data_IF_330016747367
#
_entry.id   IF_330016747367
#
_cell.length_a   1.000
_cell.length_b   1.000
_cell.length_c   1.000
_cell.angle_alpha   90.00
_cell.angle_beta   90.00
_cell.angle_gamma   90.00
#
_symmetry.space_group_name_H-M   'P 1'
#
loop_
_entity.id
_entity.type
_entity.pdbx_description
1 polymer ?
#
# COMPACT_ATOMS: atom_id res chain seq x y z
N UNK A 1 8.78 13.95 -23.50
CA UNK A 1 9.43 13.17 -22.63
C UNK A 1 7.98 11.93 -22.71
N UNK A 2 8.91 10.59 -23.01
CA UNK A 2 8.42 9.41 -22.73
C UNK A 2 7.58 9.11 -21.26
N UNK A 3 6.24 9.16 -21.36
CA UNK A 3 5.21 9.23 -19.55
C UNK A 3 6.02 8.57 -18.71
N UNK A 4 6.55 7.04 -19.26
CA UNK A 4 7.59 6.18 -18.13
C UNK A 4 8.62 6.93 -17.63
N UNK A 5 8.85 8.07 -18.11
CA UNK A 5 10.19 8.46 -17.93
C UNK A 5 9.80 9.67 -17.44
N UNK A 6 8.55 10.15 -17.29
CA UNK A 6 8.08 11.07 -16.28
C UNK A 6 7.58 10.41 -15.26
N UNK A 7 6.97 9.39 -15.00
CA UNK A 7 6.48 8.99 -13.72
C UNK A 7 7.75 8.27 -13.04
N UNK A 8 8.92 7.63 -14.09
CA UNK A 8 9.92 7.52 -13.60
C UNK A 8 10.58 8.71 -12.31
N UNK A 9 10.93 9.83 -13.17
CA UNK A 9 11.18 10.92 -12.50
C UNK A 9 10.34 11.81 -11.08
N UNK A 10 8.93 11.36 -11.43
CA UNK A 10 7.90 11.83 -10.43
C UNK A 10 8.83 10.46 -8.77
N UNK A 11 8.41 9.53 -9.59
CA UNK A 11 9.28 8.64 -8.01
C UNK A 11 10.26 8.61 -7.65
N UNK A 12 11.17 9.14 -8.41
CA UNK A 12 12.47 9.38 -7.79
C UNK A 12 12.33 10.52 -6.82
N UNK A 13 12.10 11.97 -7.12
CA UNK A 13 11.80 13.04 -6.46
C UNK A 13 10.74 12.59 -5.44
N UNK A 14 10.18 11.29 -5.36
CA UNK A 14 9.69 11.04 -3.90
C UNK A 14 9.98 9.75 -3.25
N UNK A 15 11.46 9.61 -3.69
CA UNK A 15 11.72 8.67 -2.57
C UNK A 15 12.08 9.20 -0.96
N UNK A 16 11.95 8.14 -0.24
CA UNK A 16 11.96 8.58 1.25
C UNK A 16 13.11 8.86 1.27
N UNK A 17 13.55 9.80 2.45
CA UNK A 17 14.40 10.36 3.04
C UNK A 17 15.17 8.92 4.22
N UNK A 18 16.06 8.43 4.32
CA UNK A 18 16.21 7.68 5.13
C UNK A 18 15.63 7.71 6.81
N UNK A 19 15.50 9.13 7.16
CA UNK A 19 15.56 9.41 8.28
C UNK A 19 13.88 9.20 8.42
N UNK A 20 13.06 9.31 7.56
CA UNK A 20 11.49 8.98 7.35
C UNK A 20 11.36 7.62 7.52
N UNK A 21 11.88 7.20 6.58
CA UNK A 21 11.56 5.39 6.25
C UNK A 21 12.00 5.02 7.60
N UNK A 22 13.00 4.83 8.73
CA UNK A 22 13.22 4.71 9.95
C UNK A 22 12.13 5.07 10.90
N UNK A 23 11.34 6.22 10.86
CA UNK A 23 10.56 6.39 11.48
C UNK A 23 9.17 5.52 11.48
N UNK A 24 8.93 5.66 10.11
CA UNK A 24 8.17 4.55 9.54
C UNK A 24 8.64 2.77 10.17
N UNK A 25 9.62 2.51 10.59
CA UNK A 25 9.82 1.14 11.05
C UNK A 25 10.00 0.13 9.66
N UNK A 26 10.94 1.15 8.93
CA UNK A 26 11.83 0.69 7.89
C UNK A 26 13.16 0.25 8.71
N UNK A 27 14.14 -1.09 8.50
CA UNK A 27 15.77 -1.28 9.11
C UNK A 27 15.68 -0.83 7.75
N UNK A 28 17.33 -0.24 8.40
CA UNK A 28 18.57 -0.03 7.14
C UNK A 28 19.49 0.39 7.49
N UNK A 29 20.32 -1.23 7.25
CA UNK A 29 21.59 -0.97 7.51
C UNK A 29 21.77 -1.43 8.77
N UNK A 30 22.61 -2.64 9.86
CA UNK A 30 23.28 -2.12 10.51
C UNK A 30 24.70 -2.36 10.30
N UNK A 31 25.70 -2.13 10.60
CA UNK A 31 27.13 -1.98 9.65
C UNK A 31 27.42 -3.22 8.61
N UNK A 32 26.91 -4.57 8.87
CA UNK A 32 27.71 -6.00 8.86
C UNK A 32 26.79 -7.07 8.32
N UNK A 33 25.19 -6.53 7.79
CA UNK A 33 24.56 -7.72 7.36
C UNK A 33 24.64 -7.75 5.86
N UNK A 34 25.78 -8.09 5.33
CA UNK A 34 25.35 -7.94 3.95
C UNK A 34 24.88 -9.02 2.94
N UNK A 35 24.17 -9.92 3.60
CA UNK A 35 23.30 -10.96 3.57
C UNK A 35 21.76 -10.72 2.94
N UNK A 36 21.40 -9.24 3.61
CA UNK A 36 20.23 -8.62 3.22
C UNK A 36 20.28 -7.24 2.68
N UNK A 37 21.36 -7.11 1.87
CA UNK A 37 21.59 -5.62 1.59
C UNK A 37 21.72 -6.06 -0.28
N UNK A 38 20.82 -5.00 -1.06
CA UNK A 38 20.65 -5.31 -2.18
C UNK A 38 21.72 -5.55 -3.03
N UNK A 39 22.54 -6.42 -3.94
CA UNK A 39 23.82 -5.99 -4.67
C UNK A 39 23.82 -4.19 -5.65
N UNK A 40 25.27 -4.08 -5.36
CA UNK A 40 25.44 -2.63 -6.33
C UNK A 40 25.06 -3.01 -7.85
N UNK A 41 24.65 -1.54 -8.41
CA UNK A 41 23.87 -1.85 -9.55
C UNK A 41 24.29 -2.77 -10.39
N UNK A 42 23.32 -2.92 -11.20
CA UNK A 42 23.94 -4.29 -12.30
C UNK A 42 24.20 -3.13 -13.53
N UNK A 43 25.18 -2.49 -14.18
CA UNK A 43 25.41 -1.80 -14.91
C UNK A 43 25.27 -2.98 -16.40
N UNK A 44 24.36 -2.74 -16.96
CA UNK A 44 24.15 -2.74 -18.43
C UNK A 44 22.75 -2.40 -18.87
N UNK A 45 21.68 -1.49 -19.33
CA UNK A 45 20.37 -1.43 -19.66
C UNK A 45 19.67 -2.10 -19.16
N UNK A 46 19.27 -1.79 -17.55
CA UNK A 46 18.05 -2.30 -17.03
C UNK A 46 16.67 -1.55 -18.47
N UNK A 47 16.25 -2.98 -18.63
CA UNK A 47 15.29 -2.33 -18.97
C UNK A 47 14.21 -1.54 -17.88
N UNK A 48 13.45 -0.06 -18.42
CA UNK A 48 13.01 1.05 -18.22
C UNK A 48 11.93 0.41 -17.01
N UNK A 49 11.19 -0.59 -17.20
CA UNK A 49 10.49 -1.55 -16.60
C UNK A 49 10.72 -2.19 -15.26
N UNK A 50 12.19 -2.06 -15.19
CA UNK A 50 13.08 -2.44 -14.11
C UNK A 50 13.73 -1.80 -12.66
N UNK A 51 13.16 -0.28 -13.32
CA UNK A 51 13.68 0.94 -12.11
C UNK A 51 13.09 1.24 -11.24
N UNK A 52 11.65 0.58 -11.50
CA UNK A 52 10.56 0.75 -9.98
C UNK A 52 9.38 -0.38 -10.20
N UNK A 53 9.66 -1.49 -9.12
CA UNK A 53 9.18 -2.50 -8.77
C UNK A 53 7.87 -2.66 -7.90
N UNK A 54 6.54 -2.91 -7.82
CA UNK A 54 5.89 -3.22 -6.43
C UNK A 54 5.45 -4.70 -6.32
N UNK A 55 6.00 -4.28 -4.77
CA UNK A 55 5.91 -5.41 -4.37
C UNK A 55 4.45 -5.98 -3.10
N UNK A 56 4.00 -7.18 -3.01
CA UNK A 56 2.97 -7.40 -2.05
C UNK A 56 3.09 -9.08 -1.76
N UNK A 57 2.80 -9.32 -0.53
CA UNK A 57 3.01 -10.03 0.22
C UNK A 57 1.74 -10.63 1.08
N UNK A 58 1.02 -11.78 0.72
CA UNK A 58 -0.01 -12.02 1.64
C UNK A 58 -0.06 -14.15 2.21
N UNK A 59 0.07 -13.83 3.10
CA UNK A 59 0.16 -14.90 3.89
C UNK A 59 -1.40 -15.96 2.96
N UNK A 60 -1.45 -17.30 3.20
CA UNK A 60 -2.40 -17.74 2.77
C UNK A 60 -3.04 -18.81 3.27
N UNK A 61 -2.51 -18.95 4.63
CA UNK A 61 -2.94 -19.75 5.34
C UNK A 61 -2.62 -19.02 6.80
N UNK A 62 -3.41 -19.63 8.08
CA UNK A 62 -3.29 -18.81 9.03
C UNK A 62 -1.79 -19.45 10.16
N UNK A 63 -1.81 -20.25 9.70
CA UNK A 63 -0.28 -21.15 10.09
C UNK A 63 1.00 -19.99 9.81
N UNK A 64 1.47 -19.40 8.50
CA UNK A 64 1.85 -18.71 8.14
C UNK A 64 2.96 -20.09 7.01
N UNK A 65 2.56 -20.64 6.72
CA UNK A 65 3.20 -22.17 6.16
C UNK A 65 3.53 -21.92 4.49
N UNK A 66 2.29 -20.62 4.11
CA UNK A 66 2.00 -20.34 2.79
C UNK A 66 1.87 -19.06 2.77
N UNK A 67 2.48 -18.29 1.77
CA UNK A 67 2.16 -17.33 0.89
C UNK A 67 2.06 -17.36 -0.32
N UNK A 68 1.67 -16.01 -0.65
CA UNK A 68 1.82 -15.69 -2.26
C UNK A 68 2.36 -14.33 -2.34
N UNK A 69 2.97 -13.97 -3.59
CA UNK A 69 4.26 -12.68 -3.94
C UNK A 69 3.81 -12.37 -4.79
N UNK A 70 3.69 -11.57 -4.93
CA UNK A 70 3.88 -10.89 -6.69
C UNK A 70 4.72 -9.13 -6.60
N UNK A 71 5.53 -9.29 -7.59
CA UNK A 71 5.71 -8.64 -8.33
C UNK A 71 5.63 -7.75 -9.59
N UNK A 72 5.43 -6.17 -10.19
CA UNK A 72 5.02 -6.12 -11.04
C UNK A 72 5.86 -5.01 -11.59
N UNK A 73 6.34 -4.62 -12.74
CA UNK A 73 6.86 -3.05 -13.10
C UNK A 73 6.18 -2.24 -12.67
N UNK A 74 6.49 -1.14 -12.15
CA UNK A 74 5.47 0.35 -11.66
C UNK A 74 5.36 0.52 -12.83
N UNK A 75 6.07 1.25 -13.89
CA UNK A 75 5.86 2.10 -15.08
C UNK A 75 4.87 1.38 -15.90
N UNK A 76 5.30 -0.08 -16.46
CA UNK A 76 4.62 -0.55 -17.23
C UNK A 76 3.16 -1.76 -16.96
N UNK A 77 3.44 -1.81 -15.88
CA UNK A 77 2.31 -3.18 -14.84
C UNK A 77 2.46 -4.29 -15.77
N UNK A 78 3.99 -4.78 -16.00
CA UNK A 78 4.20 -5.77 -15.99
C UNK A 78 4.32 -6.53 -15.33
N UNK A 79 3.41 -8.14 -15.17
CA UNK A 79 3.76 -8.95 -13.93
C UNK A 79 5.87 -9.44 -14.23
N UNK A 80 6.05 -9.42 -12.83
CA UNK A 80 7.42 -10.19 -12.95
C UNK A 80 7.78 -11.26 -12.05
N UNK A 81 6.74 -11.60 -10.93
CA UNK A 81 7.01 -12.54 -10.13
C UNK A 81 5.05 -12.61 -9.68
N UNK A 82 5.15 -13.65 -9.75
CA UNK A 82 3.59 -14.33 -9.01
C UNK A 82 3.64 -15.87 -8.51
N UNK A 83 3.55 -15.53 -7.37
CA UNK A 83 4.39 -17.00 -7.04
C UNK A 83 3.29 -17.76 -6.08
N UNK A 84 3.00 -18.60 -5.45
CA UNK A 84 2.91 -19.19 -4.66
C UNK A 84 4.18 -19.21 -3.45
N UNK A 85 4.49 -18.97 -2.15
CA UNK A 85 5.87 -19.46 -1.54
C UNK A 85 5.53 -20.55 -0.35
N UNK A 86 6.00 -21.66 -0.47
CA UNK A 86 6.00 -22.67 0.32
C UNK A 86 6.73 -22.03 1.64
N UNK A 87 6.71 -21.69 2.98
CA UNK A 87 7.84 -21.24 3.87
C UNK A 87 8.11 -22.63 4.89
N UNK A 88 7.45 -23.23 5.03
CA UNK A 88 7.75 -25.10 5.50
C UNK A 88 7.94 -26.17 4.99
N UNK A 89 8.81 -26.86 4.77
CA UNK A 89 8.39 -28.29 4.16
C UNK A 89 7.20 -29.08 4.41
N UNK A 90 6.30 -28.50 3.57
CA UNK A 90 5.03 -29.03 3.37
C UNK A 90 5.13 -29.89 2.22
N UNK A 91 5.11 -31.54 2.71
CA UNK A 91 5.34 -32.58 1.73
C UNK A 91 4.41 -31.76 0.74
N UNK A 92 5.18 -32.47 -0.59
CA UNK A 92 4.91 -31.57 -2.20
C UNK A 92 3.74 -31.98 -2.70
N UNK A 93 2.94 -32.80 -1.95
CA UNK A 93 1.63 -33.27 -2.44
C UNK A 93 0.27 -32.82 -1.81
N UNK A 94 0.36 -31.58 -0.42
CA UNK A 94 -0.57 -31.48 0.52
C UNK A 94 -1.09 -29.98 -0.43
N UNK A 95 -0.33 -29.34 -1.33
CA UNK A 95 -0.77 -27.98 -1.81
C UNK A 95 -1.77 -28.28 -2.85
N UNK A 96 -2.48 -28.20 -2.96
CA UNK A 96 -3.59 -28.15 -4.42
C UNK A 96 -3.29 -27.24 -5.16
N UNK A 97 -2.79 -27.61 -6.41
CA UNK A 97 -2.18 -26.58 -7.33
C UNK A 97 -3.60 -25.32 -7.80
N UNK A 98 -3.55 -24.63 -7.46
CA UNK A 98 -3.84 -23.50 -8.11
C UNK A 98 -3.14 -22.11 -8.64
N UNK A 99 -3.48 -22.64 -10.03
CA UNK A 99 -2.40 -21.93 -10.99
C UNK A 99 -1.69 -21.03 -10.60
N UNK A 100 -0.38 -21.78 -10.68
CA UNK A 100 0.87 -20.49 -9.97
C UNK A 100 2.44 -21.02 -10.33
N UNK A 101 3.38 -20.22 -10.46
CA UNK A 101 4.58 -20.80 -10.05
C UNK A 101 5.49 -21.22 -8.64
N UNK A 102 5.60 -22.21 -8.13
CA UNK A 102 5.82 -22.59 -6.95
C UNK A 102 7.55 -22.33 -6.83
N UNK A 103 7.43 -21.60 -5.53
CA UNK A 103 9.20 -21.13 -4.58
C UNK A 103 8.92 -22.17 -3.41
N UNK A 104 10.00 -22.55 -2.92
CA UNK A 104 10.40 -23.20 -1.84
C UNK A 104 11.41 -22.22 -0.76
N UNK A 105 10.89 -21.53 0.08
CA UNK A 105 11.62 -20.76 1.01
C UNK A 105 11.72 -19.20 0.62
N UNK A 106 11.54 -17.91 1.59
CA UNK A 106 11.28 -16.91 1.14
C UNK A 106 13.08 -16.86 0.82
N UNK A 107 13.74 -17.42 0.87
CA UNK A 107 15.39 -17.74 0.09
C UNK A 107 15.56 -17.22 -1.05
N UNK A 108 15.10 -18.22 -1.85
CA UNK A 108 14.57 -18.88 -3.65
C UNK A 108 14.46 -17.76 -4.25
N UNK A 109 12.79 -17.00 -3.50
CA UNK A 109 12.06 -15.89 -4.04
C UNK A 109 12.74 -14.77 -3.72
N UNK A 110 13.47 -14.31 -2.74
CA UNK A 110 14.69 -13.01 -2.98
C UNK A 110 15.46 -13.37 -3.78
N UNK A 111 16.13 -14.03 -3.89
CA UNK A 111 17.38 -14.39 -4.85
C UNK A 111 16.80 -14.24 -6.28
N UNK A 112 15.23 -15.27 -6.43
CA UNK A 112 15.03 -14.34 -7.78
C UNK A 112 14.77 -13.11 -8.14
N UNK A 113 14.18 -12.60 -7.25
CA UNK A 113 14.16 -10.56 -7.49
C UNK A 113 15.15 -9.88 -7.97
N UNK A 114 15.99 -10.47 -6.34
CA UNK A 114 17.31 -9.73 -6.73
C UNK A 114 18.09 -10.02 -8.23
N UNK A 115 18.73 -11.27 -8.40
CA UNK A 115 19.06 -12.13 -9.31
C UNK A 115 18.40 -11.62 -11.05
N UNK A 116 17.13 -11.65 -10.77
CA UNK A 116 16.42 -11.04 -12.15
C UNK A 116 16.34 -9.77 -12.38
N UNK A 117 15.83 -9.17 -11.23
CA UNK A 117 14.97 -7.70 -11.80
C UNK A 117 14.86 -6.93 -11.06
N UNK A 118 15.58 -7.07 -9.32
CA UNK A 118 16.05 -5.61 -8.75
C UNK A 118 17.54 -5.60 -8.18
N UNK A 119 18.07 -4.51 -8.14
CA UNK A 119 19.37 -4.10 -7.07
C UNK A 119 19.06 -2.80 -6.16
N UNK A 120 20.59 -2.55 -5.83
CA UNK A 120 20.20 -1.33 -5.02
C UNK A 120 19.97 0.32 -5.27
N UNK A 121 19.50 0.24 -6.95
CA UNK A 121 18.87 1.64 -7.61
C UNK A 121 17.29 1.48 -7.66
N UNK A 122 17.29 0.16 -7.57
CA UNK A 122 15.67 0.10 -8.05
C UNK A 122 14.90 0.03 -7.19
N UNK A 123 13.76 1.26 -7.26
CA UNK A 123 12.60 1.73 -6.39
C UNK A 123 11.84 0.98 -6.05
N UNK A 124 11.37 0.60 -5.12
CA UNK A 124 10.34 -0.27 -4.37
C UNK A 124 9.20 1.03 -4.45
N UNK A 125 7.68 0.15 -4.73
CA UNK A 125 6.72 1.34 -4.81
C UNK A 125 5.91 0.20 -4.17
N UNK A 126 5.20 1.18 -3.08
CA UNK A 126 3.97 0.25 -2.56
C UNK A 126 2.98 0.56 -1.56
N UNK A 127 2.76 0.03 -0.64
CA UNK A 127 1.60 0.33 0.90
C UNK A 127 2.31 -0.57 1.78
N UNK A 128 2.89 0.38 2.86
CA UNK A 128 3.55 -0.51 3.69
C UNK A 128 4.94 -1.36 3.43
N UNK A 129 5.44 -1.35 2.63
CA UNK A 129 6.60 -1.66 1.96
C UNK A 129 7.48 -2.89 3.33
N UNK A 130 7.45 -2.46 4.06
CA UNK A 130 8.43 -2.75 5.18
C UNK A 130 8.00 -3.98 5.84
N UNK A 131 6.70 -4.39 5.61
CA UNK A 131 6.43 -5.46 5.59
C UNK A 131 6.36 -6.71 4.78
N UNK A 132 6.28 -6.53 3.74
CA UNK A 132 6.83 -6.94 2.37
C UNK A 132 8.71 -7.11 2.57
N UNK A 133 9.36 -6.22 2.79
CA UNK A 133 10.90 -6.31 3.24
C UNK A 133 11.28 -7.02 4.17
N UNK A 134 10.40 -6.82 5.26
CA UNK A 134 10.67 -8.12 6.33
C UNK A 134 10.30 -9.39 5.65
N UNK A 135 9.48 -9.54 5.56
CA UNK A 135 9.01 -11.58 5.25
C UNK A 135 10.26 -11.52 4.19
N UNK A 136 10.54 -10.58 3.32
CA UNK A 136 11.37 -11.14 2.47
C UNK A 136 13.32 -11.55 2.73
N UNK A 137 13.52 -10.58 4.24
CA UNK A 137 14.53 -10.54 5.09
C UNK A 137 15.67 -9.25 4.17
N UNK A 138 14.87 -8.67 3.63
CA UNK A 138 15.23 -7.48 2.67
C UNK A 138 15.66 -6.03 3.27
N UNK A 139 16.83 -5.53 3.40
CA UNK A 139 17.12 -4.35 3.53
C UNK A 139 17.33 -2.92 2.20
N UNK A 140 16.44 -2.25 2.22
CA UNK A 140 16.50 -1.17 0.78
C UNK A 140 16.31 0.04 1.48
N UNK A 141 16.66 1.27 0.87
CA UNK A 141 16.38 2.28 1.14
C UNK A 141 15.94 3.34 -0.18
N UNK A 142 15.72 2.84 -1.36
CA UNK A 142 15.33 3.34 -2.53
C UNK A 142 13.62 2.92 -2.11
N UNK A 143 12.61 3.46 -1.65
CA UNK A 143 11.52 3.60 -1.75
C UNK A 143 10.52 4.63 -1.69
N UNK A 144 9.11 3.96 -2.20
CA UNK A 144 7.81 5.19 -2.11
C UNK A 144 7.17 4.31 -2.00
N UNK A 145 6.45 5.04 -0.56
CA UNK A 145 5.69 4.07 0.77
C UNK A 145 4.43 5.07 0.38
N UNK A 146 3.09 4.50 0.27
CA UNK A 146 1.86 4.80 0.05
C UNK A 146 1.31 5.35 1.18
N UNK A 147 1.54 5.09 2.32
CA UNK A 147 1.33 5.03 3.79
C UNK A 147 2.34 6.01 4.49
N UNK A 148 3.25 6.38 4.29
CA UNK A 148 3.98 7.62 4.21
C UNK A 148 3.77 8.91 3.46
N UNK A 149 3.38 8.77 2.16
CA UNK A 149 2.98 9.76 1.17
C UNK A 149 1.61 10.41 1.91
N UNK A 150 0.68 9.55 2.27
CA UNK A 150 -0.37 9.56 2.89
C UNK A 150 -0.05 10.09 4.74
N UNK A 151 0.85 10.10 5.40
CA UNK A 151 1.00 10.55 6.13
C UNK A 151 1.70 12.03 6.46
N UNK A 152 2.56 12.00 5.10
CA UNK A 152 2.63 13.37 4.86
C UNK A 152 1.93 14.46 4.42
N UNK A 153 1.15 14.51 3.74
CA UNK A 153 0.29 15.09 3.44
C UNK A 153 -0.94 15.51 4.31
N UNK A 154 -1.15 14.55 5.05
CA UNK A 154 -2.11 14.36 6.22
C UNK A 154 -1.19 15.56 7.56
N UNK A 155 0.06 15.33 7.64
CA UNK A 155 1.04 15.26 8.98
C UNK A 155 0.69 14.81 9.70
N UNK A 156 -0.14 13.07 9.99
CA UNK A 156 -0.31 12.59 10.81
C UNK A 156 -0.25 11.26 10.70
N UNK A 157 0.92 10.56 12.05
CA UNK A 157 1.55 9.49 12.20
C UNK A 157 0.61 8.44 12.32
N UNK A 158 0.85 7.51 11.48
CA UNK A 158 0.29 6.53 11.25
C UNK A 158 -1.52 6.27 10.53
N UNK A 159 -1.65 6.81 9.75
CA UNK A 159 -2.55 6.70 8.44
C UNK A 159 -2.12 5.31 7.66
N UNK A 160 -3.39 4.25 7.63
CA UNK A 160 -2.74 3.36 7.46
C UNK A 160 -4.10 2.62 6.24
N UNK A 161 -3.31 3.51 4.88
CA UNK A 161 -4.49 2.76 3.43
C UNK A 161 -4.76 1.39 3.72
N UNK A 162 -5.72 0.84 4.41
CA UNK A 162 -5.98 -0.08 4.49
C UNK A 162 -6.71 -0.74 3.07
N UNK A 163 -6.31 -1.16 1.86
CA UNK A 163 -6.97 -1.95 0.44
C UNK A 163 -7.80 -2.82 1.11
N UNK A 164 -9.25 -2.60 0.73
CA UNK A 164 -10.32 -3.15 1.10
C UNK A 164 -10.55 -4.46 0.69
N UNK A 165 -10.93 -5.42 1.65
CA UNK A 165 -11.36 -7.01 1.45
C UNK A 165 -12.68 -7.17 0.55
N UNK A 166 -12.51 -7.12 -0.89
CA UNK A 166 -13.78 -7.67 -2.04
C UNK A 166 -13.93 -9.00 -1.18
N UNK A 167 -15.58 -9.24 -1.93
CA UNK A 167 -16.33 -10.53 -1.43
C UNK A 167 -15.68 -12.16 -1.44
N UNK A 168 -14.43 -11.46 -2.82
CA UNK A 168 -13.23 -12.76 -2.71
C UNK A 168 -12.04 -11.61 -2.56
N UNK A 169 -10.95 -12.59 -1.74
CA UNK A 169 -9.72 -12.09 -1.25
C UNK A 169 -8.93 -11.92 -2.28
N UNK A 170 -8.94 -10.41 -2.46
CA UNK A 170 -7.14 -10.03 -3.69
C UNK A 170 -6.42 -10.61 -3.49
N UNK A 171 -5.77 -11.07 -4.89
CA UNK A 171 -4.94 -11.54 -4.98
C UNK A 171 -3.43 -10.77 -4.65
N UNK A 172 -2.49 -10.97 -4.30
CA UNK A 172 -1.11 -9.82 -4.21
C UNK A 172 -1.07 -9.49 -5.18
N UNK A 173 -1.38 -9.54 -6.79
CA UNK A 173 -1.25 -9.33 -7.86
C UNK A 173 -1.90 -8.18 -7.94
N UNK A 174 -3.33 -8.23 -7.62
CA UNK A 174 -4.37 -7.11 -7.06
C UNK A 174 -3.74 -6.39 -6.77
N UNK A 175 -3.24 -6.41 -5.15
CA UNK A 175 -2.79 -5.52 -4.47
C UNK A 175 -1.75 -4.73 -4.83
N UNK A 176 -0.43 -5.84 -5.78
CA UNK A 176 0.31 -4.76 -5.92
C UNK A 176 0.12 -3.67 -7.33
N UNK A 177 -1.04 -4.04 -7.84
CA UNK A 177 -1.53 -3.14 -9.33
C UNK A 177 -2.00 -1.89 -8.30
N UNK A 178 -3.24 -2.32 -7.69
CA UNK A 178 -3.85 -1.46 -6.36
C UNK A 178 -2.69 0.05 -5.96
N UNK A 179 -1.88 -0.96 -5.04
CA UNK A 179 -0.62 -0.35 -4.20
C UNK A 179 0.24 0.68 -5.80
N UNK A 180 0.11 0.05 -6.36
CA UNK A 180 0.90 1.19 -7.78
C UNK A 180 0.11 2.51 -7.85
N UNK A 181 -1.00 1.94 -8.09
CA UNK A 181 -2.14 3.35 -8.76
C UNK A 181 -2.39 4.39 -7.34
N UNK A 182 -2.22 3.74 -6.44
CA UNK A 182 -2.44 4.80 -5.73
C UNK A 182 -1.06 5.67 -5.34
N UNK A 183 -0.17 5.05 -5.28
CA UNK A 183 1.07 5.82 -5.09
C UNK A 183 1.49 6.50 -6.37
N UNK A 184 1.26 6.30 -7.42
CA UNK A 184 0.85 7.23 -8.94
C UNK A 184 0.27 8.46 -8.63
N UNK A 185 -1.51 8.05 -8.15
CA UNK A 185 -2.44 9.31 -8.19
C UNK A 185 -1.93 10.48 -6.88
N UNK A 186 -1.00 9.94 -6.25
CA UNK A 186 -0.72 10.59 -4.66
C UNK A 186 0.95 11.85 -5.07
N UNK A 187 2.31 10.54 -6.00
CA UNK A 187 2.95 11.22 -6.74
C UNK A 187 2.52 12.51 -7.81
N UNK A 188 1.28 11.82 -8.43
CA UNK A 188 0.77 13.00 -9.83
C UNK A 188 0.12 14.16 -8.52
N UNK A 189 -0.34 14.18 -7.42
CA UNK A 189 -1.60 14.91 -6.95
C UNK A 189 -2.70 14.83 -7.44
N UNK A 190 -3.09 13.94 -7.95
CA UNK A 190 -4.45 14.14 -8.80
C UNK A 190 -5.90 14.51 -7.86
N UNK A 191 -6.72 15.19 -8.86
CA UNK A 191 -7.89 15.71 -7.71
C UNK A 191 -8.58 15.12 -7.14
N UNK A 192 -8.66 13.86 -7.39
CA UNK A 192 -8.91 12.87 -6.41
C UNK A 192 -8.40 12.63 -4.86
N UNK A 193 -6.93 12.94 -5.24
CA UNK A 193 -6.37 12.51 -4.14
C UNK A 193 -5.97 13.87 -3.13
N UNK A 194 -6.16 15.07 -3.85
CA UNK A 194 -6.02 16.15 -2.67
C UNK A 194 -7.57 16.39 -2.78
N UNK A 195 -8.47 16.03 -2.96
CA UNK A 195 -9.85 16.15 -2.25
C UNK A 195 -10.08 15.44 -1.00
N UNK A 196 -9.26 13.93 -1.51
CA UNK A 196 -9.39 13.25 -0.50
C UNK A 196 -8.19 13.31 1.11
N UNK A 197 -7.30 13.92 0.67
CA UNK A 197 -6.60 14.64 1.86
C UNK A 197 -7.29 15.99 2.45
N UNK A 198 -7.93 16.77 2.27
CA UNK A 198 -8.76 17.50 2.48
C UNK A 198 -9.91 17.20 3.31
N UNK A 199 -10.37 16.34 2.94
CA UNK A 199 -11.80 15.48 3.27
C UNK A 199 -11.09 14.40 4.76
N UNK A 200 -9.66 13.92 4.36
CA UNK A 200 -9.37 13.34 5.17
C UNK A 200 -8.99 14.12 6.83
N UNK A 201 -8.49 15.18 6.59
CA UNK A 201 -8.24 16.51 7.20
C UNK A 201 -9.21 17.06 8.27
N UNK A 202 -10.82 17.52 7.51
CA UNK A 202 -11.47 17.66 8.50
C UNK A 202 -12.13 16.67 9.21
N UNK A 203 -12.31 14.87 8.92
CA UNK A 203 -12.50 13.94 9.28
C UNK A 203 -11.66 13.96 10.51
N UNK A 204 -10.13 13.97 10.90
CA UNK A 204 -9.13 14.01 11.94
C UNK A 204 -9.45 15.21 12.87
N UNK A 205 -9.59 16.56 12.80
CA UNK A 205 -9.75 17.74 13.25
C UNK A 205 -11.03 17.63 14.02
N UNK A 206 -11.83 17.22 13.44
CA UNK A 206 -13.44 16.76 13.81
C UNK A 206 -13.26 15.80 14.85
N UNK A 207 -12.70 14.38 15.06
CA UNK A 207 -11.91 13.61 15.75
C UNK A 207 -11.26 14.08 16.73
N UNK A 208 -10.39 15.12 16.56
CA UNK A 208 -9.57 15.21 17.87
C UNK A 208 -10.58 16.21 18.88
N UNK A 209 -11.10 17.56 17.94
CA UNK A 209 -12.38 17.97 18.67
C UNK A 209 -12.92 17.17 19.37
N UNK A 210 -13.66 16.43 19.10
CA UNK A 210 -14.33 15.78 20.03
C UNK A 210 -13.37 14.82 20.95
N UNK A 211 -12.29 13.99 20.40
CA UNK A 211 -11.55 13.66 21.83
C UNK A 211 -11.34 14.59 22.68
N UNK A 212 -10.91 15.89 22.78
CA UNK A 212 -10.27 16.76 23.45
C UNK A 212 -11.85 17.63 24.50
N UNK A 213 -12.74 17.34 24.15
CA UNK A 213 -14.30 17.83 25.02
C UNK A 213 -14.58 16.68 25.80
N UNK A 214 -14.29 15.35 25.23
CA UNK A 214 -15.07 14.21 26.16
C UNK A 214 -13.72 14.01 27.72
N UNK A 215 -12.34 15.00 27.52
CA UNK A 215 -11.98 14.85 28.76
C UNK A 215 -12.32 15.76 29.95
N UNK A 216 -13.50 16.90 29.62
CA UNK A 216 -14.34 17.60 30.24
C UNK A 216 -15.63 17.09 30.76
N UNK A 217 -15.75 16.58 31.21
CA UNK A 217 -17.13 15.75 32.19
C UNK A 217 -18.39 16.54 31.90
N UNK A 218 -18.12 17.79 31.79
CA UNK A 218 -19.46 18.58 31.29
C UNK A 218 -20.16 18.52 30.26
N UNK A 219 -18.93 18.15 28.88
CA UNK A 219 -18.90 17.84 27.71
C UNK A 219 -20.09 17.06 26.74
N UNK A 220 -20.20 15.50 27.73
CA UNK A 220 -20.20 14.54 27.15
C UNK A 220 -21.61 14.36 26.37
N UNK A 221 -22.37 15.04 26.80
CA UNK A 221 -23.80 15.06 26.02
C UNK A 221 -23.82 16.10 24.30
N UNK A 222 -22.79 17.13 24.73
CA UNK A 222 -22.67 18.16 23.33
C UNK A 222 -21.59 17.36 22.66
N UNK A 223 -20.20 16.73 23.32
CA UNK A 223 -19.64 15.88 22.63
C UNK A 223 -20.40 14.66 21.75
N UNK A 224 -21.03 13.95 22.51
CA UNK A 224 -21.67 13.07 21.85
C UNK A 224 -22.74 13.45 20.70
N UNK A 225 -23.35 14.71 20.55
CA UNK A 225 -24.60 15.52 19.62
C UNK A 225 -23.08 15.64 18.52
N UNK A 226 -22.34 16.04 18.75
CA UNK A 226 -21.29 16.85 17.43
C UNK A 226 -20.34 15.57 16.98
N UNK A 227 -19.94 14.44 17.92
CA UNK A 227 -19.59 13.23 17.17
C UNK A 227 -20.89 12.51 16.14
N UNK A 228 -21.88 12.41 16.58
CA UNK A 228 -23.39 11.93 15.62
C UNK A 228 -23.06 12.73 14.10
N UNK A 229 -22.82 14.22 14.55
CA UNK A 229 -22.32 15.26 13.50
C UNK A 229 -21.53 14.64 12.63
N UNK A 230 -20.29 14.97 13.15
CA UNK A 230 -19.45 14.32 12.19
C UNK A 230 -19.37 13.10 11.90
N UNK A 231 -19.74 11.95 12.73
CA UNK A 231 -20.10 10.67 12.32
C UNK A 231 -21.19 10.84 10.92
N UNK A 232 -22.08 11.59 11.04
CA UNK A 232 -23.19 12.08 9.70
C UNK A 232 -22.23 12.19 8.42
N UNK A 233 -21.81 13.54 8.63
CA UNK A 233 -20.87 14.00 7.65
C UNK A 233 -19.76 12.80 6.93
N UNK A 234 -19.09 12.23 8.09
CA UNK A 234 -18.75 11.22 7.51
C UNK A 234 -18.88 9.97 6.91
N UNK A 235 -20.18 9.77 7.29
CA UNK A 235 -21.43 8.84 6.58
C UNK A 235 -21.76 9.04 5.41
N UNK A 236 -22.02 10.76 5.36
CA UNK A 236 -22.47 10.98 4.16
C UNK A 236 -21.49 11.01 3.13
N UNK A 237 -20.10 12.27 3.51
CA UNK A 237 -19.03 12.33 2.52
C UNK A 237 -19.11 10.22 1.86
N UNK A 238 -18.73 9.50 2.97
CA UNK A 238 -18.64 8.18 2.43
C UNK A 238 -19.70 7.64 1.52
N UNK A 239 -21.37 8.24 1.73
CA UNK A 239 -21.90 7.40 0.99
C UNK A 239 -22.08 8.28 -0.29
N UNK A 240 -21.73 9.58 -0.43
CA UNK A 240 -21.03 10.42 -1.82
C UNK A 240 -20.04 9.74 -2.27
N UNK A 241 -18.99 9.28 -1.64
CA UNK A 241 -17.93 8.27 -2.28
C UNK A 241 -18.14 7.08 -2.97
N UNK A 242 -19.10 6.38 -2.61
CA UNK A 242 -19.76 5.18 -3.00
C UNK A 242 -20.77 5.46 -3.67
N UNK A 243 -21.40 6.67 -4.02
CA UNK A 243 -22.60 7.22 -4.96
C UNK A 243 -22.14 7.99 -6.10
N UNK A 244 -20.42 7.96 -6.16
CA UNK A 244 -19.37 8.65 -7.13
C UNK A 244 -19.86 7.52 -8.40
N UNK A 245 -19.92 8.10 -9.50
CA UNK A 245 -20.42 7.03 -10.51
C UNK A 245 -19.06 6.46 -10.76
N UNK A 246 -18.80 5.12 -10.20
CA UNK A 246 -17.74 3.89 -10.58
C UNK A 246 -18.71 3.84 -11.90
N UNK A 247 -17.99 4.70 -12.60
CA UNK A 247 -18.18 4.53 -14.01
C UNK A 247 -18.56 3.09 -14.09
N UNK A 248 -19.68 2.46 -14.90
CA UNK A 248 -20.02 1.17 -15.36
C UNK A 248 -19.21 1.59 -16.59
N UNK A 249 -18.10 1.59 -16.69
CA UNK A 249 -17.18 1.40 -17.57
C UNK A 249 -16.62 0.06 -18.08
N UNK A 250 -17.01 -0.33 -19.19
CA UNK A 250 -16.80 -1.63 -19.08
C UNK A 250 -15.64 -2.70 -19.09
N UNK A 251 -15.26 -3.62 -19.17
CA UNK A 251 -14.75 -4.40 -18.31
C UNK A 251 -13.45 -4.54 -19.60
N UNK A 252 -13.24 -3.56 -20.72
CA UNK A 252 -12.67 -3.77 -21.38
C UNK A 252 -10.85 -3.77 -21.10
N UNK A 253 -10.61 -3.50 -19.76
CA UNK A 253 -9.11 -3.57 -19.37
C UNK A 253 -8.50 -1.94 -19.76
N UNK A 254 -8.79 -1.31 -19.95
CA UNK A 254 -8.26 0.41 -20.19
C UNK A 254 -7.71 0.35 -19.29
N UNK A 255 -6.62 1.82 -19.72
CA UNK A 255 -5.81 1.93 -18.30
C UNK A 255 -6.17 3.12 -17.85
N UNK A 256 -7.53 3.63 -18.34
CA UNK A 256 -8.23 4.64 -18.03
C UNK A 256 -9.09 3.99 -16.89
N UNK A 257 -9.89 2.76 -17.24
CA UNK A 257 -10.88 2.06 -16.49
C UNK A 257 -9.90 1.38 -15.56
N UNK A 258 -9.13 1.14 -15.32
CA UNK A 258 -7.68 0.74 -14.15
C UNK A 258 -7.46 2.10 -13.08
N UNK A 259 -7.13 2.66 -13.89
CA UNK A 259 -7.31 4.05 -12.89
C UNK A 259 -8.46 4.60 -12.13
N UNK A 260 -9.68 4.72 -12.60
CA UNK A 260 -10.70 4.54 -11.89
C UNK A 260 -11.16 3.77 -11.27
N UNK A 261 -10.71 2.71 -11.46
CA UNK A 261 -11.00 1.78 -10.17
C UNK A 261 -9.84 1.81 -9.31
N UNK A 262 -8.64 2.27 -9.19
CA UNK A 262 -7.93 2.37 -8.59
C UNK A 262 -8.35 3.97 -7.47
N UNK A 263 -8.46 4.46 -7.86
CA UNK A 263 -9.65 5.82 -7.06
C UNK A 263 -10.47 5.14 -6.38
N UNK A 264 -11.35 4.53 -7.14
CA UNK A 264 -12.74 4.06 -6.47
C UNK A 264 -12.00 3.08 -5.02
N UNK A 265 -10.87 1.74 -5.16
CA UNK A 265 -10.39 1.60 -4.36
C UNK A 265 -10.09 2.29 -2.88
N UNK A 266 -9.32 3.17 -3.47
CA UNK A 266 -8.56 4.28 -2.46
C UNK A 266 -9.52 4.93 -1.79
N UNK A 267 -10.92 5.39 -1.94
CA UNK A 267 -11.69 5.93 -1.42
C UNK A 267 -12.43 5.05 -0.73
N UNK A 268 -11.93 3.98 -1.08
CA UNK A 268 -13.30 2.31 -0.26
C UNK A 268 -11.76 2.22 1.55
N UNK A 269 -10.69 2.47 1.19
CA UNK A 269 -9.73 2.65 2.26
C UNK A 269 -9.73 3.70 3.26
N UNK A 270 -9.95 4.57 3.14
CA UNK A 270 -9.76 5.75 4.26
C UNK A 270 -10.94 5.32 4.31
N UNK A 271 -12.10 4.79 4.13
CA UNK A 271 -13.04 4.52 4.80
C UNK A 271 -12.92 3.37 6.03
N UNK A 272 -12.17 2.58 5.70
CA UNK A 272 -12.07 1.12 6.70
C UNK A 272 -10.86 1.91 8.06
N UNK A 273 -10.08 2.81 7.99
CA UNK A 273 -9.22 3.08 8.72
C UNK A 273 -10.24 3.98 9.51
N UNK A 274 -10.98 5.31 9.25
CA UNK A 274 -12.01 5.81 9.72
C UNK A 274 -13.09 4.73 10.83
N UNK A 275 -13.17 4.23 9.93
CA UNK A 275 -14.31 3.53 10.38
C UNK A 275 -13.59 2.48 11.52
N UNK A 276 -12.88 2.25 11.50
CA UNK A 276 -12.00 1.41 12.82
C UNK A 276 -11.42 2.06 13.93
N UNK A 277 -11.24 3.59 13.64
CA UNK A 277 -10.92 4.72 14.80
C UNK A 277 -12.55 5.22 15.47
N UNK A 278 -13.39 5.39 14.33
CA UNK A 278 -14.58 5.85 14.97
C UNK A 278 -15.23 4.63 15.97
N UNK A 279 -15.22 3.22 15.40
CA UNK A 279 -15.44 2.11 15.76
C UNK A 279 -14.79 1.93 17.53
N UNK A 280 -13.58 2.42 17.15
CA UNK A 280 -12.58 2.26 18.71
C UNK A 280 -13.68 3.27 19.55
N UNK A 281 -13.93 4.53 19.07
CA UNK A 281 -14.65 5.55 20.05
C UNK A 281 -15.63 5.19 21.01
N UNK A 282 -16.86 4.90 19.44
CA UNK A 282 -18.26 4.18 19.93
C UNK A 282 -17.76 3.24 20.84
N UNK A 283 -16.82 2.12 20.55
CA UNK A 283 -16.70 0.91 22.56
C UNK A 283 -15.90 1.90 23.40
N UNK A 284 -15.61 3.40 23.23
CA UNK A 284 -15.18 3.81 24.67
C UNK A 284 -16.20 4.81 25.25
N UNK A 285 -16.97 4.76 24.22
CA UNK A 285 -18.56 5.79 24.82
C UNK A 285 -19.90 5.61 25.28
#
# INVERSE_FOLDING_TARGET
>A
MDEHAQLLQKLQDHVHPKETLLRHGFVLKEADDWLRTMPPMKSNLKPLARRAIVLDWVFVDKKKELARFAAIAALTREELINHIVVLIDIKEDAVAVTNGRRTFGWQSLRDELILKHADSQTIFVGHAVHNTLKELHLLHDCIVDSAILATEALGILGVNVEVQKRKRRPSPLDWAVAARDVVVSMVNKTPEFVNWVEDAAEIHKAYESARSEDINKSGAKRARKKSRRVIRRVKATLKRLRELPVGLLDNDGSPEARAAQGAAGYVKIVQVFYERKVRNVTNVL
#
